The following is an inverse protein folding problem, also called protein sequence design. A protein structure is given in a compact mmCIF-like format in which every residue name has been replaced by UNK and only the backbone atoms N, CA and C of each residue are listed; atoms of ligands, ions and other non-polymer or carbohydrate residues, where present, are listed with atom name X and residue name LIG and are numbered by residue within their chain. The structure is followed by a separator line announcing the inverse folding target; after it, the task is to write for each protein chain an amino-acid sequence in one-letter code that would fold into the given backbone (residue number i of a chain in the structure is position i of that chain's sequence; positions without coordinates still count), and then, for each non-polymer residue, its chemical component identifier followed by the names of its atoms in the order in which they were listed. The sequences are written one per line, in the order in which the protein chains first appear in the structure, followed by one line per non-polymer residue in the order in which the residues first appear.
data_IF_224760875114
#
_entry.id   IF_224760875114
#
_cell.length_a   1.000
_cell.length_b   1.000
_cell.length_c   1.000
_cell.angle_alpha   90.00
_cell.angle_beta   90.00
_cell.angle_gamma   90.00
#
_symmetry.space_group_name_H-M   'P 1'
#
loop_
_entity.id
_entity.type
_entity.pdbx_description
1 polymer ?
#
# COMPACT_ATOMS: atom_id res chain seq x y z
N UNK A 1 10.89 -9.63 -10.09
CA UNK A 1 9.64 -9.31 -9.78
C UNK A 1 8.74 -8.76 -10.70
N UNK A 2 8.64 -8.75 -11.77
CA UNK A 2 7.70 -8.37 -13.10
C UNK A 2 6.64 -9.41 -13.11
N UNK A 3 7.01 -10.89 -13.12
CA UNK A 3 6.27 -12.30 -13.18
C UNK A 3 5.27 -11.95 -12.23
N UNK A 4 5.96 -11.79 -10.68
CA UNK A 4 4.82 -11.82 -9.52
C UNK A 4 4.15 -10.51 -9.45
N UNK A 5 4.55 -9.45 -9.94
CA UNK A 5 3.63 -8.34 -9.73
C UNK A 5 2.21 -8.17 -10.85
N UNK A 6 2.37 -9.04 -11.91
CA UNK A 6 1.08 -9.26 -12.92
C UNK A 6 0.33 -10.14 -12.09
N UNK A 7 0.83 -11.08 -11.25
CA UNK A 7 -0.28 -12.26 -10.95
C UNK A 7 -0.77 -11.47 -9.67
N UNK A 8 0.18 -10.94 -9.22
CA UNK A 8 -0.79 -10.01 -7.51
C UNK A 8 -1.79 -8.77 -7.92
N UNK A 9 -1.66 -7.94 -9.80
CA UNK A 9 -2.53 -7.36 -10.28
C UNK A 9 -3.70 -7.96 -10.34
N UNK A 10 -3.67 -9.52 -10.81
CA UNK A 10 -4.97 -10.06 -11.62
C UNK A 10 -5.89 -10.25 -10.13
N UNK A 11 -4.98 -10.97 -8.74
CA UNK A 11 -5.62 -11.14 -7.98
C UNK A 11 -6.33 -9.77 -7.26
N UNK A 12 -5.67 -8.86 -7.12
CA UNK A 12 -6.58 -7.33 -6.70
C UNK A 12 -7.53 -7.23 -7.38
N UNK A 13 -7.59 -7.19 -8.81
CA UNK A 13 -8.59 -7.16 -9.53
C UNK A 13 -9.82 -8.00 -9.89
N UNK A 14 -9.30 -9.09 -9.50
CA UNK A 14 -10.68 -10.17 -9.37
C UNK A 14 -11.27 -10.00 -7.55
N UNK A 15 -10.02 -9.25 -6.81
CA UNK A 15 -11.21 -9.18 -5.59
C UNK A 15 -12.12 -7.87 -5.88
N UNK A 16 -11.70 -7.29 -6.16
CA UNK A 16 -12.57 -5.68 -6.60
C UNK A 16 -13.28 -6.09 -7.58
N UNK A 17 -13.33 -6.90 -8.37
CA UNK A 17 -14.25 -7.37 -9.21
C UNK A 17 -15.62 -8.23 -8.18
N UNK A 18 -15.14 -8.54 -7.21
CA UNK A 18 -16.25 -9.54 -6.26
C UNK A 18 -16.28 -8.90 -5.51
N UNK A 19 -16.35 -7.29 -5.38
CA UNK A 19 -16.94 -6.22 -4.86
C UNK A 19 -15.98 -6.36 -3.22
N UNK A 20 -14.67 -7.09 -2.89
CA UNK A 20 -14.35 -7.17 -2.13
C UNK A 20 -13.00 -6.01 -1.87
N UNK A 21 -12.93 -5.15 -1.22
CA UNK A 21 -11.92 -4.27 -0.92
C UNK A 21 -10.53 -3.98 -0.94
N UNK A 22 -9.63 -4.36 -1.00
CA UNK A 22 -7.98 -4.59 -0.32
C UNK A 22 -8.20 -3.58 0.45
N UNK A 23 -7.12 -4.35 1.24
CA UNK A 23 -6.51 -3.28 2.74
C UNK A 23 -5.29 -2.83 2.39
N UNK A 24 -5.04 -1.58 3.24
CA UNK A 24 -3.96 -0.50 3.41
C UNK A 24 -2.69 -1.33 2.93
N UNK A 25 -2.38 -2.64 3.61
CA UNK A 25 -1.20 -3.30 3.58
C UNK A 25 -1.32 -4.37 2.46
N UNK A 26 -2.35 -4.42 1.49
CA UNK A 26 -2.33 -5.05 -0.06
C UNK A 26 -1.90 -3.60 -0.81
N UNK A 27 -2.69 -2.84 -0.57
CA UNK A 27 -2.63 -1.54 -1.49
C UNK A 27 -0.67 -1.05 -1.19
N UNK A 28 -0.08 -0.85 -0.09
CA UNK A 28 1.12 -0.70 0.05
C UNK A 28 2.38 -1.69 -0.45
N UNK A 29 1.88 -3.31 -0.27
CA UNK A 29 2.82 -4.12 -1.41
C UNK A 29 2.60 -3.78 -2.54
N UNK A 30 1.16 -3.48 -3.37
CA UNK A 30 1.21 -2.88 -4.62
C UNK A 30 2.06 -1.83 -4.92
N UNK A 31 2.01 -0.78 -4.42
CA UNK A 31 3.16 0.33 -4.49
C UNK A 31 4.73 -0.34 -3.95
N UNK A 32 4.93 -1.00 -3.38
CA UNK A 32 6.21 -1.50 -3.46
C UNK A 32 6.92 -2.41 -4.74
N UNK A 33 5.57 -3.08 -5.32
CA UNK A 33 5.95 -3.65 -6.65
C UNK A 33 6.08 -2.69 -7.73
N UNK A 34 5.24 -2.03 -7.66
CA UNK A 34 5.28 -1.02 -9.19
C UNK A 34 6.12 0.25 -9.23
N UNK A 35 6.85 0.53 -7.79
CA UNK A 35 8.41 0.92 -7.41
C UNK A 35 9.17 -0.11 -8.09
N UNK A 36 9.30 -1.30 -7.51
CA UNK A 36 10.36 -1.72 -8.40
C UNK A 36 10.35 -2.49 -9.49
N UNK A 37 9.46 -2.01 -10.11
CA UNK A 37 9.19 -1.86 -11.63
C UNK A 37 9.25 -0.64 -12.59
N UNK A 38 9.44 0.02 -11.91
CA UNK A 38 9.71 1.11 -12.55
C UNK A 38 8.12 1.99 -12.87
N UNK A 39 7.40 1.76 -12.49
CA UNK A 39 5.76 1.68 -12.61
C UNK A 39 5.25 2.92 -11.82
N UNK A 40 5.88 4.53 -11.76
CA UNK A 40 5.75 5.43 -10.24
C UNK A 40 4.27 5.71 -10.45
N UNK A 41 3.71 5.66 -11.40
CA UNK A 41 2.42 6.24 -11.37
C UNK A 41 1.43 5.68 -11.06
N UNK A 42 1.39 4.02 -10.86
CA UNK A 42 0.74 3.02 -10.06
C UNK A 42 1.16 3.24 -9.10
N UNK A 43 2.67 3.22 -8.68
CA UNK A 43 3.17 3.23 -7.58
C UNK A 43 2.40 4.41 -6.54
N UNK A 44 2.40 5.93 -6.88
CA UNK A 44 1.14 6.48 -6.38
C UNK A 44 0.19 6.36 -5.92
N UNK A 45 -0.74 5.68 -7.12
CA UNK A 45 -2.19 5.45 -7.08
C UNK A 45 -2.21 4.49 -5.81
N UNK A 46 -1.40 3.51 -5.82
CA UNK A 46 -1.36 2.29 -4.81
C UNK A 46 -1.36 2.74 -3.34
N UNK A 47 -0.09 3.83 -3.63
CA UNK A 47 0.61 4.40 -2.26
C UNK A 47 -1.09 5.87 -1.75
N UNK A 48 -1.81 5.95 -2.58
CA UNK A 48 -2.90 6.62 -2.18
C UNK A 48 -4.21 6.00 -1.82
N UNK A 49 -4.40 4.94 -2.42
CA UNK A 49 -5.58 3.77 -2.04
C UNK A 49 -5.06 3.60 -0.41
N UNK A 50 -3.42 3.35 -0.11
CA UNK A 50 -2.89 2.42 1.21
C UNK A 50 -3.80 3.42 2.27
N UNK A 51 -3.48 4.93 2.00
CA UNK A 51 -3.38 6.25 2.99
C UNK A 51 -5.57 6.40 3.12
N UNK A 52 -5.97 6.03 2.26
CA UNK A 52 -7.47 5.88 2.08
C UNK A 52 -7.82 4.65 2.60
N UNK A 53 -7.50 3.76 2.40
CA UNK A 53 -7.90 2.29 3.49
C UNK A 53 -6.98 2.72 4.69
N UNK A 54 -6.49 3.47 5.06
CA UNK A 54 -5.40 2.78 6.33
C UNK A 54 -6.45 3.42 7.58
N UNK A 55 -5.83 2.82 9.09
CA UNK A 55 -6.70 3.26 10.27
C UNK A 55 -5.11 4.10 10.92
N UNK A 56 -6.00 4.78 11.48
CA UNK A 56 -5.05 5.61 12.62
C UNK A 56 -4.10 4.99 13.19
N UNK A 57 -2.96 5.01 13.07
CA UNK A 57 -1.33 4.66 13.81
C UNK A 57 -1.01 3.20 12.60
N UNK A 58 -1.25 3.21 11.40
CA UNK A 58 -1.25 2.35 10.21
C UNK A 58 0.95 3.18 9.80
N UNK A 59 1.36 2.33 9.23
CA UNK A 59 2.41 2.72 8.48
C UNK A 59 2.84 2.35 6.99
N UNK A 60 2.75 3.96 6.34
CA UNK A 60 3.37 3.67 5.10
C UNK A 60 4.63 2.87 4.94
N UNK A 61 5.30 2.15 3.78
CA UNK A 61 6.67 1.90 3.49
C UNK A 61 7.33 2.96 3.01
N UNK A 62 8.26 3.73 3.83
CA UNK A 62 8.74 5.05 3.77
C UNK A 62 9.92 5.15 2.02
N UNK A 63 10.52 4.02 2.01
CA UNK A 63 11.25 4.43 1.17
C UNK A 63 10.15 4.67 -0.34
N UNK A 64 9.03 3.97 -0.54
CA UNK A 64 8.28 3.79 -1.70
C UNK A 64 7.41 4.92 -1.30
N UNK A 65 7.34 5.59 -0.41
CA UNK A 65 6.61 7.37 0.06
C UNK A 65 7.34 8.32 -0.28
N UNK A 66 8.52 7.91 -0.19
CA UNK A 66 9.23 8.66 -0.78
C UNK A 66 9.71 8.74 -2.14
N UNK A 67 9.99 7.64 -2.47
CA UNK A 67 10.36 7.74 -4.07
C UNK A 67 8.81 8.43 -5.26
N UNK A 68 7.92 8.10 -4.46
CA UNK A 68 6.45 8.42 -4.78
C UNK A 68 6.14 10.20 -4.69
N UNK A 69 7.21 10.87 -3.65
CA UNK A 69 6.95 12.09 -3.31
C UNK A 69 8.28 12.66 -4.71
N UNK A 70 9.39 12.17 -4.38
CA UNK A 70 10.59 12.85 -5.24
C UNK A 70 9.67 12.41 -7.46
N UNK A 71 9.04 11.28 -7.56
CA UNK A 71 8.33 11.27 -8.31
C UNK A 71 6.83 12.65 -9.04
N UNK A 72 6.46 12.62 -7.90
CA UNK A 72 5.39 14.04 -7.65
C UNK A 72 6.11 15.41 -7.67
N UNK A 73 6.92 15.35 -7.46
CA UNK A 73 7.81 16.96 -7.43
C UNK A 73 9.05 17.27 -8.87
N UNK A 74 8.99 16.00 -8.94
CA UNK A 74 9.70 15.88 -10.66
C UNK A 74 8.37 16.20 -11.87
N UNK A 75 7.08 15.82 -11.70
CA UNK A 75 6.18 15.99 -12.38
C UNK A 75 5.65 17.27 -12.10
N UNK A 76 6.05 17.98 -11.72
CA UNK A 76 5.68 19.22 -10.90
C UNK A 76 3.56 18.94 -10.42
N UNK A 77 3.49 17.76 -9.75
CA UNK A 77 2.42 17.47 -9.24
C UNK A 77 2.08 17.73 -7.43
N UNK A 78 2.16 19.36 -7.35
CA UNK A 78 2.42 19.41 -6.17
C UNK A 78 0.91 19.46 -5.09
N UNK A 79 -0.31 19.40 -6.01
CA UNK A 79 -1.64 18.90 -5.61
C UNK A 79 -1.70 17.41 -4.57
N UNK A 80 -0.84 16.45 -5.61
CA UNK A 80 -0.96 15.53 -5.28
C UNK A 80 -0.30 15.12 -4.25
N UNK A 81 0.87 15.59 -4.26
CA UNK A 81 1.99 15.32 -3.43
C UNK A 81 1.71 16.25 -1.71
N UNK A 82 0.81 17.39 -1.80
CA UNK A 82 0.60 18.09 -0.65
C UNK A 82 -0.51 17.31 0.28
N UNK A 83 -1.77 16.17 -0.73
CA UNK A 83 -2.96 15.36 -0.12
C UNK A 83 -1.84 14.52 0.44
N UNK A 84 -0.90 13.65 0.13
CA UNK A 84 0.12 12.45 0.70
C UNK A 84 0.62 13.26 2.10
N UNK A 85 0.96 14.03 1.66
CA UNK A 85 1.51 14.74 3.32
C UNK A 85 0.80 14.60 4.15
N UNK A 86 -0.36 15.83 3.70
CA UNK A 86 -0.72 15.79 5.02
C UNK A 86 -1.89 14.51 5.51
N UNK A 87 -2.11 13.78 4.52
CA UNK A 87 -3.39 12.87 5.08
C UNK A 87 -2.29 11.87 5.81
N UNK A 88 -0.69 11.72 5.25
CA UNK A 88 -0.28 10.98 6.70
C UNK A 88 0.27 11.23 7.31
N UNK A 89 0.45 12.67 7.76
CA UNK A 89 0.27 13.61 8.92
C UNK A 89 -1.05 13.73 10.00
N UNK A 90 -2.40 13.68 9.38
CA UNK A 90 -3.14 13.40 9.88
C UNK A 90 -4.09 12.06 10.60
N UNK A 91 -3.21 10.89 9.81
CA UNK A 91 -3.38 9.81 10.45
C UNK A 91 -2.34 9.37 11.48
N UNK A 92 -1.25 9.95 11.82
CA UNK A 92 -0.04 9.59 12.26
C UNK A 92 0.64 10.54 12.95
N UNK A 93 0.23 10.68 13.99
CA UNK A 93 0.52 12.25 15.12
C UNK A 93 2.24 12.10 15.16
N UNK A 94 3.22 11.37 14.58
CA UNK A 94 4.47 11.25 14.81
C UNK A 94 5.32 10.48 13.49
N UNK A 95 5.10 10.72 12.21
CA UNK A 95 5.80 10.52 11.47
C UNK A 95 6.35 12.24 10.70
N UNK A 96 6.34 13.21 11.23
CA UNK A 96 6.81 14.52 10.86
C UNK A 96 8.17 14.23 11.21
N UNK A 97 8.64 13.55 12.52
CA UNK A 97 10.06 13.45 12.63
C UNK A 97 10.95 12.62 11.63
N UNK A 98 10.13 11.31 11.32
CA UNK A 98 10.72 10.52 9.85
C UNK A 98 10.02 11.42 8.21
N UNK A 99 9.42 11.78 8.47
CA UNK A 99 9.22 12.49 7.09
C UNK A 99 10.64 13.79 6.78
N UNK A 100 10.74 14.49 7.97
CA UNK A 100 12.01 15.22 8.17
C UNK A 100 13.02 14.78 8.10
N UNK A 101 13.64 13.35 9.01
CA UNK A 101 14.64 12.40 8.56
C UNK A 101 15.23 12.22 7.01
N UNK A 102 14.24 11.95 6.62
CA UNK A 102 14.40 11.18 4.70
C UNK A 102 13.87 12.42 3.75
N UNK A 103 13.94 13.80 4.23
CA UNK A 103 14.18 15.15 3.52
C UNK A 103 15.25 15.46 3.76
N UNK A 104 15.78 15.28 5.07
CA UNK A 104 17.37 15.88 5.51
C UNK A 104 18.82 14.47 4.36
N UNK A 105 18.38 13.65 4.86
CA UNK A 105 18.91 12.33 4.48
C UNK A 105 19.41 12.11 3.14
N UNK A 106 18.50 12.30 2.33
CA UNK A 106 18.99 11.30 0.70
C UNK A 106 19.03 10.18 0.18
N UNK A 107 17.75 9.44 0.25
CA UNK A 107 18.30 7.78 -0.36
C UNK A 107 18.14 6.96 1.23
N UNK A 108 16.61 6.37 1.58
CA UNK A 108 16.76 5.74 2.18
C UNK A 108 17.29 3.96 1.83
N UNK A 109 17.49 3.33 0.85
CA UNK A 109 17.90 1.58 0.19
C UNK A 109 18.50 1.38 1.20
N UNK A 110 20.05 2.75 1.65
CA UNK A 110 20.98 2.11 2.85
C UNK A 110 20.41 1.69 4.14
N UNK A 111 19.11 1.77 4.93
CA UNK A 111 18.62 2.05 5.96
C UNK A 111 17.81 0.67 6.54
N UNK A 112 17.53 0.13 5.46
CA UNK A 112 16.07 -0.44 5.53
C UNK A 112 16.48 -2.20 5.61
N UNK A 113 17.79 -2.58 5.18
CA UNK A 113 18.29 -3.99 4.85
C UNK A 113 17.60 -4.96 6.20
N UNK A 114 17.87 -4.75 7.44
CA UNK A 114 17.83 -5.51 8.45
C UNK A 114 16.41 -5.81 9.41
N UNK A 115 15.31 -5.70 8.77
CA UNK A 115 14.40 -5.52 9.30
C UNK A 115 13.53 -6.46 8.69
N UNK A 116 13.60 -7.50 7.59
CA UNK A 116 12.70 -7.66 6.71
C UNK A 116 13.00 -9.64 6.56
N UNK A 117 13.05 -9.99 7.90
CA UNK A 117 13.45 -11.53 7.94
C UNK A 117 12.34 -12.19 8.99
N UNK A 118 11.19 -11.77 9.67
CA UNK A 118 10.57 -12.55 10.27
C UNK A 118 9.04 -13.36 10.71
N UNK A 119 8.32 -12.49 9.63
CA UNK A 119 6.93 -12.63 9.59
C UNK A 119 6.65 -13.63 8.37
N UNK A 120 7.13 -14.71 7.61
CA UNK A 120 7.31 -15.62 6.79
C UNK A 120 6.53 -16.73 7.69
N UNK A 121 5.52 -16.76 8.01
CA UNK A 121 4.96 -18.49 8.27
C UNK A 121 3.39 -17.81 8.52
N UNK A 122 2.11 -17.82 7.96
CA UNK A 122 1.68 -18.56 7.88
C UNK A 122 -0.21 -18.06 7.04
N UNK A 123 0.37 -19.00 5.73
CA UNK A 123 -0.20 -18.53 4.88
C UNK A 123 -1.14 -19.93 5.04
N UNK A 124 -1.70 -20.38 5.55
CA UNK A 124 -2.93 -21.57 5.14
C UNK A 124 -4.13 -21.33 6.12
N UNK A 125 -5.44 -21.31 5.49
CA UNK A 125 -6.92 -21.75 5.45
C UNK A 125 -7.37 -20.73 6.84
N UNK A 126 -8.44 -19.77 6.40
CA UNK A 126 -9.92 -19.99 6.39
C UNK A 126 -10.56 -19.14 5.20
N UNK A 127 -10.47 -19.81 3.86
CA UNK A 127 -11.67 -20.21 3.18
C UNK A 127 -12.98 -20.70 3.90
N UNK A 128 -13.67 -19.87 4.11
CA UNK A 128 -15.46 -20.56 4.14
C UNK A 128 -15.86 -19.56 5.59
N UNK A 129 -16.73 -18.31 5.24
CA UNK A 129 -17.35 -18.63 6.27
C UNK A 129 -18.61 -17.24 6.19
N UNK A 130 -19.77 -17.64 4.67
CA UNK A 130 -21.04 -17.39 4.64
C UNK A 130 -21.10 -17.41 3.70
N UNK A 131 -22.36 -18.97 3.54
CA UNK A 131 -23.06 -19.21 2.02
C UNK A 131 -24.37 -18.56 2.80
N UNK A 132 -24.91 -17.72 2.22
CA UNK A 132 -26.44 -17.50 2.90
C UNK A 132 -27.15 -18.50 1.49
N UNK A 133 -28.07 -18.24 1.83
CA UNK A 133 -29.44 -18.74 1.27
C UNK A 133 -29.88 -20.23 1.13
N UNK A 134 -31.21 -20.50 1.10
CA UNK A 134 -31.69 -21.86 1.32
C UNK A 134 -33.52 -22.00 2.20
N UNK A 135 -34.39 -21.03 1.54
CA UNK A 135 -35.77 -20.80 1.95
C UNK A 135 -36.28 -22.20 1.07
N UNK A 136 -37.09 -22.85 1.88
CA UNK A 136 -37.91 -23.98 1.06
C UNK A 136 -39.42 -24.07 2.10
N UNK A 137 -40.40 -23.54 1.18
CA UNK A 137 -41.80 -24.24 2.34
C UNK A 137 -41.76 -25.63 2.10
N UNK A 138 -41.98 -26.17 3.44
CA UNK A 138 -43.33 -27.47 3.31
C UNK A 138 -43.81 -27.96 4.55
N UNK A 139 -45.14 -27.35 4.83
CA UNK A 139 -45.98 -28.58 5.48
C UNK A 139 -47.38 -27.29 5.31
#
# INVERSE_FOLDING_TARGET
MKGLLGKAESIVNRLMEGGVEPNASTWSRMALGYHKNNQMAKAVEATKKSILTSHPGWKPHIATLASCLDYLKGNADMDTFNWIIRSVEEKHANIHDTLMEYAKNGNPESQLVDEMGKDDQSLEVEMFGSKNDGMALAE
#
